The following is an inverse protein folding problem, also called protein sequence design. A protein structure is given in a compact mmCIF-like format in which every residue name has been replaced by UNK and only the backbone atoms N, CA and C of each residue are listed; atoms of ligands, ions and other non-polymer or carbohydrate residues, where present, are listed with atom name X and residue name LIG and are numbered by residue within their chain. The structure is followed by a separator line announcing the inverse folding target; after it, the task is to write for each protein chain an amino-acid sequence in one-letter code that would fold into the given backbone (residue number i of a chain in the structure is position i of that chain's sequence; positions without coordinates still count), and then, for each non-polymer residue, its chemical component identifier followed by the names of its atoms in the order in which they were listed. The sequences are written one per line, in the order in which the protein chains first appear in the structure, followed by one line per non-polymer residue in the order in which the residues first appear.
data_IF_779675270843
#
_entry.id   IF_779675270843
#
_cell.length_a   1.000
_cell.length_b   1.000
_cell.length_c   1.000
_cell.angle_alpha   90.00
_cell.angle_beta   90.00
_cell.angle_gamma   90.00
#
_symmetry.space_group_name_H-M   'P 1'
#
loop_
_entity.id
_entity.type
_entity.pdbx_description
1 polymer ?
#
# COMPACT_ATOMS: atom_id res chain seq x y z
N UNK A 1 -24.93 4.49 16.73
CA UNK A 1 -23.27 4.66 16.80
C UNK A 1 -23.50 5.76 15.49
N UNK A 2 -22.68 7.06 15.76
CA UNK A 2 -22.47 8.18 14.91
C UNK A 2 -21.62 7.45 13.47
N UNK A 3 -22.47 7.91 12.48
CA UNK A 3 -21.67 7.95 11.68
C UNK A 3 -20.93 9.40 11.14
N UNK A 4 -20.14 9.29 12.24
CA UNK A 4 -18.70 10.80 12.31
C UNK A 4 -18.61 10.59 10.65
N UNK A 5 -19.17 10.98 9.74
CA UNK A 5 -18.30 10.93 8.01
C UNK A 5 -16.63 12.11 8.68
N UNK A 6 -15.91 11.54 8.76
CA UNK A 6 -14.54 12.26 9.69
C UNK A 6 -14.46 13.40 7.88
N UNK A 7 -14.53 14.32 8.29
CA UNK A 7 -14.08 15.21 6.54
C UNK A 7 -12.37 15.14 6.96
N UNK A 8 -11.79 14.14 5.89
CA UNK A 8 -10.50 14.10 5.90
C UNK A 8 -10.04 15.49 5.39
N UNK A 9 -8.72 15.86 5.99
CA UNK A 9 -8.11 17.07 5.89
C UNK A 9 -7.71 16.80 4.98
N UNK A 10 -7.52 17.15 3.80
CA UNK A 10 -6.74 16.63 2.64
C UNK A 10 -5.65 17.29 1.92
N UNK A 11 -5.47 18.50 2.69
CA UNK A 11 -4.29 19.40 2.21
C UNK A 11 -3.27 18.63 3.31
N UNK A 12 -3.72 18.41 4.58
CA UNK A 12 -2.21 17.94 5.94
C UNK A 12 -2.36 16.41 5.39
N UNK A 13 -3.00 15.96 4.69
CA UNK A 13 -2.48 14.15 4.14
C UNK A 13 -1.67 14.31 2.71
N UNK A 14 -1.75 15.13 2.13
CA UNK A 14 -0.87 15.47 0.79
C UNK A 14 0.24 15.88 0.95
N UNK A 15 0.23 16.75 1.95
CA UNK A 15 1.58 17.54 2.37
C UNK A 15 2.52 16.29 3.10
N UNK A 16 1.92 15.37 3.72
CA UNK A 16 2.92 14.52 4.40
C UNK A 16 3.01 13.06 3.18
N UNK A 17 1.71 13.16 2.64
CA UNK A 17 2.20 11.23 2.00
C UNK A 17 3.49 11.05 1.41
N UNK A 18 3.95 10.08 1.45
CA UNK A 18 5.25 9.44 1.22
C UNK A 18 5.34 9.43 0.03
N UNK A 19 6.75 9.73 -0.84
CA UNK A 19 7.45 10.40 -2.05
C UNK A 19 7.75 8.54 -2.34
N UNK A 20 6.56 7.57 -2.94
CA UNK A 20 7.12 6.18 -3.27
C UNK A 20 7.36 6.43 -4.47
N UNK A 21 9.02 5.20 -4.64
CA UNK A 21 9.26 4.93 -6.20
C UNK A 21 9.02 3.57 -6.61
N UNK A 22 8.40 3.72 -7.45
CA UNK A 22 8.50 2.41 -8.58
C UNK A 22 9.38 2.08 -9.41
N UNK A 23 9.26 0.72 -9.40
CA UNK A 23 10.00 0.26 -11.01
C UNK A 23 9.55 1.05 -12.53
N UNK A 24 10.37 1.26 -13.36
CA UNK A 24 10.15 1.43 -14.34
C UNK A 24 8.88 0.99 -15.14
N UNK A 25 8.64 -0.17 -15.20
CA UNK A 25 8.47 -1.68 -16.01
C UNK A 25 6.94 -1.82 -14.80
N UNK A 26 6.44 -1.30 -13.64
CA UNK A 26 5.70 -1.54 -12.93
C UNK A 26 4.62 -1.79 -13.73
N UNK A 27 3.61 -2.74 -13.58
CA UNK A 27 2.45 -2.54 -14.24
C UNK A 27 1.41 -1.96 -13.40
N UNK A 28 1.34 -2.24 -12.05
CA UNK A 28 0.36 -1.45 -11.41
C UNK A 28 0.56 -0.35 -10.08
N UNK A 29 -0.16 0.52 -9.76
CA UNK A 29 0.10 1.27 -9.09
C UNK A 29 -1.33 1.93 -8.14
N UNK A 30 -0.67 2.46 -7.20
CA UNK A 30 -1.74 2.37 -6.20
C UNK A 30 -3.52 3.05 -6.76
N UNK A 31 -4.66 2.66 -6.36
CA UNK A 31 -5.69 3.35 -7.03
C UNK A 31 -6.79 4.01 -6.00
N UNK A 32 -6.63 3.57 -4.25
CA UNK A 32 -7.27 4.41 -3.53
C UNK A 32 -5.93 4.18 -1.92
N UNK A 33 -5.95 5.04 -1.48
CA UNK A 33 -5.58 5.07 0.12
C UNK A 33 -6.43 5.78 1.22
N UNK A 34 -6.73 4.69 1.78
CA UNK A 34 -7.39 4.90 3.02
C UNK A 34 -6.31 5.66 4.34
N UNK A 35 -7.06 6.63 4.90
CA UNK A 35 -6.03 7.53 5.55
C UNK A 35 -7.15 7.25 7.12
N UNK A 36 -5.92 7.23 8.04
CA UNK A 36 -5.83 7.39 9.42
C UNK A 36 -5.39 8.54 10.08
N UNK A 37 -5.65 9.53 10.64
CA UNK A 37 -5.08 10.40 11.56
C UNK A 37 -4.93 9.89 13.21
N UNK A 38 -4.03 9.42 13.75
CA UNK A 38 -3.94 9.24 14.91
C UNK A 38 -3.70 10.48 16.02
N UNK A 39 -4.37 11.41 16.33
CA UNK A 39 -3.81 12.33 17.74
C UNK A 39 -3.48 11.61 18.94
N UNK A 40 -4.06 10.42 19.19
CA UNK A 40 -3.28 9.61 20.39
C UNK A 40 -3.27 8.26 20.02
N UNK A 41 -2.50 7.51 20.75
CA UNK A 41 -2.86 5.76 20.97
C UNK A 41 -3.61 5.30 20.36
N UNK A 42 -3.51 4.52 19.28
CA UNK A 42 -4.46 3.86 18.13
C UNK A 42 -4.54 2.80 17.33
N UNK A 43 -5.13 1.44 18.11
CA UNK A 43 -5.27 0.76 16.74
C UNK A 43 -4.94 0.68 15.74
N UNK A 44 -4.62 0.67 14.19
CA UNK A 44 -4.33 0.21 13.03
C UNK A 44 -6.22 -0.62 12.48
N UNK A 45 -6.75 -0.14 12.14
CA UNK A 45 -8.22 -0.67 11.73
C UNK A 45 -7.64 -2.01 10.51
N UNK A 46 -6.51 -1.69 9.42
CA UNK A 46 -6.14 -2.32 8.92
C UNK A 46 -4.94 -2.85 8.52
N UNK A 47 -3.93 -2.95 9.70
CA UNK A 47 -3.05 -3.85 9.96
C UNK A 47 -2.99 -4.41 11.78
N UNK A 48 -2.46 -5.51 11.43
CA UNK A 48 -2.51 -5.78 12.94
C UNK A 48 -1.99 -5.47 14.42
N UNK A 49 -2.20 -4.44 14.92
CA UNK A 49 -0.58 -3.53 15.39
C UNK A 49 -1.68 -1.90 16.07
N UNK A 50 -0.70 -1.95 17.60
CA UNK A 50 -0.86 -0.69 18.18
C UNK A 50 -0.06 0.25 17.34
N UNK A 51 -0.36 1.33 16.88
CA UNK A 51 0.05 2.93 17.08
C UNK A 51 0.27 3.25 18.48
N UNK A 52 1.78 3.44 18.88
CA UNK A 52 1.92 4.08 20.20
C UNK A 52 3.37 5.07 19.57
N UNK A 53 2.62 6.21 20.46
CA UNK A 53 3.57 7.58 20.27
C UNK A 53 3.57 8.24 21.21
N UNK A 54 2.83 8.67 22.25
CA UNK A 54 2.55 9.50 23.28
C UNK A 54 3.56 9.67 24.35
N UNK A 55 4.43 8.41 24.27
CA UNK A 55 5.54 8.66 25.42
C UNK A 55 7.02 9.39 24.57
N UNK A 56 7.16 9.75 23.56
CA UNK A 56 8.22 10.49 22.55
C UNK A 56 7.40 12.23 22.61
N UNK A 57 7.58 13.18 23.21
CA UNK A 57 6.71 14.43 23.53
C UNK A 57 7.34 15.13 22.11
N UNK A 58 8.02 14.89 20.88
CA UNK A 58 8.07 15.91 19.73
C UNK A 58 6.97 15.21 18.80
N UNK A 59 6.32 13.93 18.51
CA UNK A 59 5.66 13.32 18.17
C UNK A 59 4.00 14.60 18.73
N UNK A 60 3.38 14.86 17.55
CA UNK A 60 2.02 15.64 17.15
C UNK A 60 1.03 14.31 16.93
N UNK A 61 1.54 13.97 15.62
CA UNK A 61 0.21 12.99 15.63
C UNK A 61 0.93 12.04 14.39
N UNK A 62 0.11 10.92 14.40
CA UNK A 62 0.64 9.66 12.82
C UNK A 62 -0.38 9.91 12.25
N UNK A 63 0.41 9.68 10.64
CA UNK A 63 -0.72 9.41 9.52
C UNK A 63 -0.51 8.23 9.51
N UNK A 64 -1.59 7.09 9.17
CA UNK A 64 -1.32 5.52 8.55
C UNK A 64 -2.03 6.48 6.95
N UNK A 65 -1.40 5.66 6.30
CA UNK A 65 -1.66 5.57 4.51
C UNK A 65 -1.84 3.88 4.48
N UNK A 66 -3.02 3.56 4.07
CA UNK A 66 -2.77 1.98 3.71
C UNK A 66 -3.52 2.42 2.39
N UNK A 67 -2.49 2.12 1.78
CA UNK A 67 -2.09 2.29 0.06
C UNK A 67 -2.62 0.59 -0.70
N UNK A 68 -4.04 1.38 -1.52
CA UNK A 68 -4.78 -0.18 -2.01
C UNK A 68 -4.43 -0.46 -3.43
N UNK A 69 -3.95 -1.16 -3.93
CA UNK A 69 -3.53 -1.89 -5.54
C UNK A 69 -5.07 -2.33 -5.92
N UNK A 70 -5.64 -2.77 -7.04
CA UNK A 70 -6.31 -4.05 -7.32
C UNK A 70 -5.72 -5.04 -7.63
N UNK A 71 -4.09 -4.72 -7.76
CA UNK A 71 -3.17 -6.18 -7.98
C UNK A 71 -1.62 -5.72 -7.43
N UNK A 72 -1.12 -6.90 -6.70
CA UNK A 72 -0.09 -7.06 -7.07
C UNK A 72 0.05 -8.33 -8.17
N UNK A 73 1.82 -8.38 -8.70
CA UNK A 73 2.02 -9.03 -10.02
C UNK A 73 1.57 -10.80 -9.23
N UNK A 74 1.54 -11.08 -8.48
CA UNK A 74 1.27 -12.66 -7.63
C UNK A 74 0.31 -12.84 -7.37
N UNK A 75 -1.26 -11.96 -6.91
CA UNK A 75 -2.36 -12.05 -6.91
C UNK A 75 -3.37 -10.56 -6.56
N UNK A 76 -4.45 -11.15 -6.98
CA UNK A 76 -5.46 -9.60 -6.72
C UNK A 76 -5.85 -9.71 -5.46
N UNK A 77 -5.81 -8.36 -5.39
CA UNK A 77 -5.59 -7.06 -3.96
C UNK A 77 -4.85 -7.14 -3.71
N UNK A 78 -4.66 -6.07 -2.92
CA UNK A 78 -3.12 -5.59 -2.11
C UNK A 78 -3.28 -4.46 -1.57
N UNK A 79 -2.92 -4.79 -0.46
CA UNK A 79 -3.24 -3.63 0.76
C UNK A 79 -1.63 -3.31 1.60
N UNK A 80 -0.98 -2.56 1.49
CA UNK A 80 0.63 -1.90 1.81
C UNK A 80 0.21 -0.61 3.19
N UNK A 81 1.30 -0.44 4.05
CA UNK A 81 1.08 0.75 5.23
C UNK A 81 2.26 1.74 5.07
N UNK A 82 1.94 2.72 5.14
CA UNK A 82 3.01 3.24 5.72
C UNK A 82 2.47 4.33 6.50
N UNK A 83 3.31 4.60 7.38
CA UNK A 83 3.06 5.87 8.51
C UNK A 83 4.24 6.45 9.30
N UNK A 84 3.64 7.79 8.70
CA UNK A 84 4.33 9.03 9.50
C UNK A 84 3.95 9.82 10.38
N UNK A 85 5.30 9.91 11.28
CA UNK A 85 5.16 10.23 12.58
C UNK A 85 5.43 11.37 12.63
N UNK A 86 4.62 12.95 12.67
CA UNK A 86 4.21 14.18 12.24
C UNK A 86 4.87 15.06 13.66
N UNK A 87 5.72 15.72 13.81
CA UNK A 87 6.32 16.56 15.17
C UNK A 87 5.75 17.92 15.03
N UNK A 88 5.79 17.61 16.68
CA UNK A 88 5.18 19.43 16.91
C UNK A 88 5.58 21.06 15.93
N UNK A 89 6.65 20.28 15.07
CA UNK A 89 7.65 21.50 14.60
C UNK A 89 6.71 21.94 13.18
N UNK A 90 5.81 20.56 12.79
CA UNK A 90 5.69 20.14 11.23
C UNK A 90 6.48 19.42 10.33
N UNK A 91 7.62 18.98 10.75
CA UNK A 91 8.85 17.85 10.42
C UNK A 91 8.22 16.16 10.70
N UNK A 92 8.95 15.67 9.69
CA UNK A 92 8.60 14.16 9.55
C UNK A 92 9.69 14.02 10.69
N UNK A 93 9.46 13.06 11.91
CA UNK A 93 9.95 12.27 13.11
C UNK A 93 10.51 11.18 12.92
N UNK A 94 9.27 10.77 12.67
CA UNK A 94 9.43 8.95 12.53
C UNK A 94 8.76 8.74 10.75
N UNK A 95 9.66 7.40 10.18
CA UNK A 95 8.44 7.00 9.66
C UNK A 95 9.28 5.61 9.43
N UNK A 96 7.42 4.27 9.30
CA UNK A 96 7.26 3.46 9.48
C UNK A 96 6.99 2.48 8.09
N UNK A 97 7.42 1.49 7.62
CA UNK A 97 6.57 1.11 6.26
C UNK A 97 6.01 -0.61 6.38
N UNK A 98 5.24 -1.22 6.22
CA UNK A 98 4.56 -2.47 6.18
C UNK A 98 5.71 -3.06 4.59
N UNK A 99 6.21 -4.42 5.36
CA UNK A 99 7.04 -4.95 4.58
C UNK A 99 6.74 -6.85 4.49
N UNK A 100 5.74 -7.47 3.64
CA UNK A 100 5.26 -8.55 3.85
C UNK A 100 4.64 -9.03 5.37
N UNK A 101 3.53 -8.29 5.33
CA UNK A 101 2.59 -8.68 6.56
C UNK A 101 4.19 -7.95 8.00
N UNK A 102 4.57 -7.93 8.04
CA UNK A 102 5.86 -6.93 9.06
C UNK A 102 5.52 -5.42 8.63
N UNK A 103 6.63 -4.53 9.47
CA UNK A 103 6.27 -3.70 8.76
C UNK A 103 8.14 -3.07 9.68
N UNK A 104 8.72 -2.21 9.33
CA UNK A 104 10.39 -1.64 9.15
C UNK A 104 10.26 -0.43 9.82
N UNK A 105 11.52 0.38 10.51
CA UNK A 105 11.71 2.10 9.75
C UNK A 105 11.89 2.11 8.34
N UNK A 106 11.33 3.11 7.94
CA UNK A 106 11.27 3.47 6.99
C UNK A 106 11.89 4.89 6.82
N UNK A 107 12.26 5.88 8.09
CA UNK A 107 13.13 6.94 7.37
C UNK A 107 14.78 6.10 8.19
N UNK A 108 15.57 6.61 7.09
CA UNK A 108 16.80 6.35 7.41
C UNK A 108 17.83 7.53 9.08
N UNK A 109 18.69 6.72 9.45
CA UNK A 109 19.24 7.17 10.89
C UNK A 109 19.50 8.55 10.30
N UNK A 110 20.28 8.60 8.96
CA UNK A 110 21.31 10.25 8.55
C UNK A 110 20.07 10.88 7.76
N UNK A 111 18.89 10.22 8.38
CA UNK A 111 17.55 11.21 7.02
C UNK A 111 17.69 11.46 5.95
N UNK A 112 18.86 10.96 5.20
CA UNK A 112 18.68 11.35 3.60
C UNK A 112 17.90 10.31 2.88
N UNK A 113 16.51 9.89 3.21
CA UNK A 113 15.57 9.92 2.37
C UNK A 113 14.57 11.13 2.90
N UNK A 114 14.99 12.27 3.21
CA UNK A 114 14.17 13.52 3.70
C UNK A 114 14.70 14.33 2.85
N UNK A 115 14.13 15.25 2.60
CA UNK A 115 14.57 16.20 1.68
C UNK A 115 14.71 17.77 3.07
N UNK A 116 16.16 18.44 2.74
CA UNK A 116 15.73 19.81 3.85
C UNK A 116 14.62 20.38 2.98
N UNK A 117 14.76 20.55 1.80
CA UNK A 117 13.67 21.56 1.44
C UNK A 117 12.09 21.21 1.87
N UNK A 118 11.92 20.09 1.86
CA UNK A 118 10.72 18.90 1.98
C UNK A 118 10.69 18.34 3.35
N UNK A 119 10.97 18.38 4.50
CA UNK A 119 10.84 17.83 5.68
C UNK A 119 9.65 17.10 5.75
N UNK A 120 8.71 17.00 5.17
CA UNK A 120 7.42 16.59 5.76
C UNK A 120 7.35 15.59 4.67
N UNK A 121 8.04 15.00 3.69
CA UNK A 121 8.00 13.69 2.73
C UNK A 121 9.18 13.03 3.12
N UNK A 122 8.35 11.21 3.43
CA UNK A 122 9.85 10.70 3.14
C UNK A 122 9.80 9.58 2.14
N UNK A 123 11.11 9.70 1.06
CA UNK A 123 11.62 8.80 0.36
C UNK A 123 11.28 6.94 0.29
N UNK A 124 10.48 6.96 -0.30
CA UNK A 124 10.44 5.01 -0.34
C UNK A 124 9.92 4.32 -1.02
N UNK A 125 11.48 3.38 -1.54
CA UNK A 125 11.05 2.03 -2.53
C UNK A 125 9.98 1.23 -2.56
N UNK A 126 8.71 0.90 -3.26
CA UNK A 126 8.12 -0.30 -3.84
C UNK A 126 8.49 -1.45 -3.97
N UNK A 127 8.69 -2.10 -3.49
CA UNK A 127 8.93 -3.67 -4.15
C UNK A 127 8.30 -3.87 -5.49
N UNK A 128 9.35 -4.10 -6.61
CA UNK A 128 8.64 -4.12 -7.75
C UNK A 128 7.30 -5.81 -7.95
N UNK A 129 6.43 -5.41 -8.14
CA UNK A 129 5.70 -6.58 -8.21
C UNK A 129 4.74 -6.95 -6.87
N UNK A 130 5.22 -6.68 -5.24
CA UNK A 130 5.26 -7.30 -4.56
C UNK A 130 4.63 -6.50 -3.20
N UNK A 131 4.83 -4.95 -3.95
CA UNK A 131 4.68 -3.67 -3.48
C UNK A 131 5.83 -3.25 -1.87
N UNK A 132 5.60 -4.29 -1.09
CA UNK A 132 6.57 -4.09 0.03
C UNK A 132 7.38 -3.04 0.32
N UNK A 133 7.44 -2.10 1.29
CA UNK A 133 8.59 -0.88 1.19
C UNK A 133 9.45 -0.56 1.85
N UNK A 134 10.20 -0.24 1.35
CA UNK A 134 11.92 0.22 2.02
C UNK A 134 12.30 1.34 1.81
N UNK A 135 13.13 2.13 2.58
CA UNK A 135 14.32 3.33 2.49
C UNK A 135 15.26 3.18 1.80
N UNK A 136 15.30 1.66 1.19
CA UNK A 136 17.06 1.05 1.10
C UNK A 136 16.73 0.39 0.28
N UNK A 137 17.07 0.76 -1.60
CA UNK A 137 16.86 -0.34 -2.56
C UNK A 137 17.66 -1.50 -2.58
N UNK A 138 18.97 -1.72 -2.07
CA UNK A 138 19.21 -2.98 -1.52
C UNK A 138 18.79 -4.01 -0.69
N UNK A 139 17.98 -3.11 0.37
CA UNK A 139 16.88 -4.40 0.86
C UNK A 139 15.81 -5.03 0.02
N UNK A 140 15.73 -4.35 -1.45
CA UNK A 140 14.79 -5.07 -2.14
C UNK A 140 15.68 -6.07 -2.59
N UNK A 141 16.63 -6.44 -2.69
CA UNK A 141 17.48 -6.54 -3.53
C UNK A 141 17.81 -8.31 -2.95
N UNK A 142 17.50 -8.16 -1.33
CA UNK A 142 17.29 -8.71 -0.66
C UNK A 142 16.87 -10.28 -0.99
N UNK A 143 15.40 -9.79 -1.10
CA UNK A 143 13.87 -10.50 -1.30
C UNK A 143 14.31 -11.72 -2.22
N UNK A 144 13.92 -12.90 -1.83
CA UNK A 144 14.26 -14.02 -2.08
C UNK A 144 13.18 -14.37 -3.58
N UNK A 145 12.98 -13.91 -4.35
CA UNK A 145 12.65 -14.15 -5.72
C UNK A 145 11.71 -12.95 -6.65
N UNK A 146 12.43 -11.50 -6.36
CA UNK A 146 12.07 -10.52 -6.77
C UNK A 146 11.95 -10.65 -8.45
N UNK A 147 12.86 -11.45 -8.99
CA UNK A 147 13.02 -11.93 -10.54
C UNK A 147 11.40 -12.50 -11.07
N UNK A 148 11.36 -13.55 -10.08
CA UNK A 148 10.70 -14.71 -10.57
C UNK A 148 9.27 -14.58 -9.90
N UNK A 149 8.95 -13.95 -9.04
CA UNK A 149 7.24 -13.63 -8.96
C UNK A 149 6.92 -12.73 -9.98
N UNK A 150 7.76 -11.56 -10.28
CA UNK A 150 7.23 -10.22 -11.55
C UNK A 150 7.34 -11.54 -12.73
N UNK A 151 7.40 -12.57 -12.96
CA UNK A 151 7.78 -13.33 -14.35
C UNK A 151 6.91 -14.42 -14.42
N UNK A 152 7.83 -15.90 -13.70
CA UNK A 152 7.71 -17.01 -13.54
C UNK A 152 6.69 -17.62 -12.76
N UNK A 153 6.02 -16.81 -11.52
CA UNK A 153 5.28 -16.98 -10.63
C UNK A 153 4.31 -16.07 -10.93
N UNK A 154 4.21 -15.55 -11.90
CA UNK A 154 3.24 -14.09 -11.57
C UNK A 154 1.73 -14.62 -11.50
N UNK A 155 0.90 -13.92 -10.68
CA UNK A 155 -0.71 -14.45 -10.69
C UNK A 155 -0.80 -16.09 -10.02
N UNK A 156 0.09 -16.49 -9.47
CA UNK A 156 0.75 -17.76 -8.47
C UNK A 156 -0.66 -18.15 -7.31
N UNK A 157 -0.52 -16.78 -6.63
CA UNK A 157 -1.46 -16.22 -5.35
C UNK A 157 -2.98 -16.57 -5.76
N UNK A 158 -3.37 -16.55 -6.69
CA UNK A 158 -5.01 -15.96 -6.99
C UNK A 158 -5.61 -14.74 -6.18
N UNK A 159 -6.50 -14.72 -5.63
CA UNK A 159 -7.03 -14.00 -4.81
C UNK A 159 -6.89 -13.95 -3.85
N UNK A 160 -6.13 -13.22 -2.81
CA UNK A 160 -5.98 -12.46 -1.67
C UNK A 160 -7.59 -12.33 -1.11
N UNK A 161 -7.88 -13.32 0.30
CA UNK A 161 -8.95 -12.63 0.97
C UNK A 161 -7.79 -12.22 2.72
N UNK A 162 -7.72 -11.34 2.75
CA UNK A 162 -6.78 -10.90 4.17
C UNK A 162 -8.40 -10.85 5.32
N UNK A 163 -7.60 -11.42 6.61
CA UNK A 163 -8.03 -11.76 8.03
C UNK A 163 -9.35 -10.84 8.31
N UNK A 164 -9.28 -9.69 7.80
CA UNK A 164 -10.11 -8.63 8.20
C UNK A 164 -11.47 -8.57 6.85
N UNK A 165 -11.30 -9.39 5.78
CA UNK A 165 -11.90 -9.16 4.70
C UNK A 165 -12.90 -10.53 4.89
N UNK A 166 -12.26 -11.54 5.60
CA UNK A 166 -13.43 -13.05 5.70
C UNK A 166 -14.52 -13.04 5.06
N UNK A 167 -15.38 -12.20 5.86
CA UNK A 167 -16.29 -12.29 6.18
C UNK A 167 -17.38 -11.71 5.12
N UNK A 168 -16.55 -10.96 4.07
CA UNK A 168 -17.09 -9.91 2.84
C UNK A 168 -16.46 -10.93 1.25
N UNK A 169 -15.71 -11.47 1.63
CA UNK A 169 -14.89 -11.66 0.11
C UNK A 169 -14.33 -13.69 0.66
N UNK A 170 -14.88 -14.04 -0.63
CA UNK A 170 -14.02 -15.56 -0.31
C UNK A 170 -13.32 -15.76 -1.89
N UNK A 171 -12.82 -16.81 -1.88
CA UNK A 171 -12.05 -17.20 -3.34
C UNK A 171 -12.15 -18.63 -3.29
N UNK A 172 -12.28 -19.51 -4.26
CA UNK A 172 -12.31 -20.89 -5.09
C UNK A 172 -10.84 -20.98 -5.89
N UNK A 173 -10.91 -22.30 -6.27
CA UNK A 173 -9.95 -22.57 -7.22
C UNK A 173 -10.03 -22.34 -8.78
N UNK A 174 -11.77 -21.95 -9.29
CA UNK A 174 -11.68 -21.09 -10.57
C UNK A 174 -11.45 -19.87 -10.33
N UNK A 175 -11.78 -18.76 -9.17
CA UNK A 175 -11.01 -17.86 -9.12
C UNK A 175 -9.94 -17.67 -9.40
N UNK A 176 -9.00 -18.14 -8.35
CA UNK A 176 -7.62 -18.70 -8.44
C UNK A 176 -6.65 -18.56 -9.81
N UNK A 177 -7.59 -19.80 -10.73
CA UNK A 177 -6.99 -19.53 -12.07
C UNK A 177 -7.25 -18.56 -12.84
N UNK A 178 -8.42 -17.89 -12.58
CA UNK A 178 -8.81 -16.89 -13.47
C UNK A 178 -7.92 -15.74 -13.05
N UNK A 179 -7.48 -15.13 -11.62
CA UNK A 179 -6.45 -14.53 -11.64
C UNK A 179 -5.23 -14.76 -11.96
N UNK A 180 -4.95 -16.34 -11.96
CA UNK A 180 -3.34 -16.46 -12.16
C UNK A 180 -3.15 -16.47 -13.75
N UNK A 181 -3.89 -16.72 -14.28
CA UNK A 181 -4.40 -16.49 -16.05
C UNK A 181 -4.24 -14.82 -16.69
N UNK A 182 -4.55 -14.04 -15.51
CA UNK A 182 -4.95 -13.03 -15.91
C UNK A 182 -3.96 -12.38 -15.64
N UNK A 183 -3.31 -12.27 -14.56
CA UNK A 183 -1.69 -11.48 -14.19
C UNK A 183 -0.68 -12.01 -14.48
N UNK A 184 -0.51 -13.22 -15.36
CA UNK A 184 0.25 -13.75 -16.11
C UNK A 184 0.28 -13.03 -17.64
N UNK A 185 -0.47 -12.14 -17.75
CA UNK A 185 -0.37 -11.65 -19.19
C UNK A 185 0.15 -10.11 -19.02
N UNK A 186 0.44 -9.16 -17.39
CA UNK A 186 0.86 -8.39 -16.96
C UNK A 186 2.26 -8.44 -16.65
N UNK A 187 2.97 -9.69 -16.72
CA UNK A 187 4.55 -10.36 -16.11
C UNK A 187 5.66 -9.44 -16.63
N UNK A 188 6.40 -9.35 -15.78
CA UNK A 188 7.66 -8.39 -15.93
C UNK A 188 8.62 -8.72 -15.60
N UNK A 189 10.03 -8.11 -16.14
CA UNK A 189 11.25 -8.59 -15.54
C UNK A 189 11.59 -6.66 -14.85
N UNK A 190 11.85 -6.99 -13.83
CA UNK A 190 12.41 -5.27 -12.90
C UNK A 190 13.64 -5.23 -13.80
N UNK A 191 13.47 -3.37 -13.59
CA UNK A 191 14.56 -2.88 -13.98
C UNK A 191 15.52 -2.39 -13.50
N UNK A 192 15.13 -2.62 -11.77
CA UNK A 192 15.52 -1.68 -10.69
C UNK A 192 16.08 -0.27 -11.34
N UNK A 193 15.53 0.61 -11.96
CA UNK A 193 15.52 1.48 -12.36
C UNK A 193 13.86 2.37 -11.93
N UNK A 194 14.14 3.05 -10.85
CA UNK A 194 13.04 3.84 -9.82
C UNK A 194 12.59 5.37 -10.33
N UNK A 195 11.34 5.39 -11.06
CA UNK A 195 10.42 6.78 -10.89
C UNK A 195 9.93 6.97 -9.65
N UNK A 196 9.80 8.44 -9.67
CA UNK A 196 8.60 8.80 -8.67
C UNK A 196 7.32 8.85 -9.10
N UNK A 197 6.61 8.56 -8.11
CA UNK A 197 5.22 8.06 -8.38
C UNK A 197 4.13 9.68 -7.77
N UNK A 198 3.35 10.40 -8.34
CA UNK A 198 2.59 11.28 -8.11
C UNK A 198 1.16 11.06 -7.90
N UNK A 199 1.14 11.46 -6.31
CA UNK A 199 -0.29 11.15 -5.90
C UNK A 199 -1.12 12.04 -6.59
N UNK A 200 -2.42 11.34 -7.14
CA UNK A 200 -3.53 12.23 -7.44
C UNK A 200 -3.99 12.44 -5.90
N UNK A 201 -5.08 13.72 -5.78
CA UNK A 201 -5.78 14.00 -4.56
C UNK A 201 -6.81 13.15 -4.77
N UNK A 202 -7.42 12.65 -5.48
CA UNK A 202 -8.88 11.79 -5.21
C UNK A 202 -8.89 10.34 -5.31
N UNK A 203 -7.71 10.31 -4.69
CA UNK A 203 -6.85 8.78 -4.44
C UNK A 203 -7.72 8.45 -3.49
N UNK A 204 -7.39 9.43 -1.88
CA UNK A 204 -7.25 9.62 -0.73
C UNK A 204 -8.99 9.56 -0.27
N UNK A 205 -9.06 8.46 0.39
CA UNK A 205 -10.61 8.34 1.14
C UNK A 205 -9.96 8.27 2.72
N UNK A 206 -11.32 8.30 3.39
CA UNK A 206 -11.22 7.87 4.86
C UNK A 206 -11.09 5.97 5.10
N UNK A 207 -9.95 5.68 5.80
CA UNK A 207 -10.07 4.03 5.98
C UNK A 207 -11.20 3.42 6.37
N UNK A 208 -12.16 4.04 6.66
CA UNK A 208 -13.23 2.87 6.58
C UNK A 208 -14.42 3.27 5.27
N UNK A 209 -14.25 4.19 4.64
CA UNK A 209 -14.60 4.15 3.19
C UNK A 209 -13.74 3.19 2.41
N UNK A 210 -12.13 2.92 2.12
CA UNK A 210 -11.78 2.09 1.83
C UNK A 210 -11.78 0.41 1.86
N UNK A 211 -12.28 0.71 3.65
CA UNK A 211 -12.41 -1.14 3.48
C UNK A 211 -13.78 -1.34 3.67
N UNK A 212 -15.18 -0.32 3.09
CA UNK A 212 -15.70 -0.86 1.96
C UNK A 212 -15.82 -0.88 0.19
N UNK A 213 -14.89 -0.42 0.29
CA UNK A 213 -15.07 -0.18 -1.18
C UNK A 213 -13.70 -1.21 -2.15
N UNK A 214 -12.97 -2.07 -1.03
CA UNK A 214 -12.26 -3.30 -1.65
C UNK A 214 -13.51 -4.05 -1.75
N UNK A 215 -13.94 -4.65 -1.16
CA UNK A 215 -14.81 -6.50 -1.84
C UNK A 215 -15.59 -5.75 -2.96
N UNK A 216 -16.26 -5.01 -2.90
CA UNK A 216 -16.71 -3.90 -4.70
C UNK A 216 -15.55 -3.82 -5.89
N UNK A 217 -14.41 -3.39 -5.36
CA UNK A 217 -13.23 -3.05 -6.40
C UNK A 217 -12.89 -4.83 -6.89
N UNK A 218 -12.36 -5.84 -6.04
CA UNK A 218 -11.99 -7.20 -6.24
C UNK A 218 -13.05 -7.70 -7.39
N UNK A 219 -14.65 -7.39 -6.27
CA UNK A 219 -15.82 -7.93 -7.26
C UNK A 219 -16.07 -7.81 -9.13
N UNK A 220 -15.98 -6.05 -8.98
CA UNK A 220 -15.47 -5.28 -10.12
C UNK A 220 -14.58 -6.11 -11.13
N UNK A 221 -13.52 -6.33 -10.25
CA UNK A 221 -12.13 -6.82 -11.40
C UNK A 221 -12.39 -7.97 -11.76
N UNK A 222 -12.54 -8.92 -10.92
CA UNK A 222 -13.07 -10.13 -10.79
C UNK A 222 -14.11 -10.40 -12.55
N UNK A 223 -15.00 -9.55 -12.55
CA UNK A 223 -15.49 -9.45 -13.52
C UNK A 223 -15.46 -9.04 -14.98
N UNK A 224 -13.79 -8.01 -14.84
CA UNK A 224 -13.43 -7.27 -16.23
C UNK A 224 -12.62 -8.66 -16.41
N UNK A 225 -11.95 -9.73 -15.53
CA UNK A 225 -11.32 -10.97 -16.41
C UNK A 225 -12.08 -11.94 -16.63
N UNK A 226 -13.42 -11.92 -16.63
CA UNK A 226 -14.48 -12.97 -17.26
C UNK A 226 -14.66 -12.57 -18.72
N UNK A 227 -14.95 -10.85 -18.25
CA UNK A 227 -14.85 -10.27 -19.86
C UNK A 227 -13.75 -10.38 -20.76
N UNK A 228 -12.52 -10.21 -20.33
CA UNK A 228 -11.49 -10.56 -20.90
C UNK A 228 -11.21 -11.54 -21.72
N UNK A 229 -11.79 -12.86 -20.51
CA UNK A 229 -11.62 -14.32 -21.71
C UNK A 229 -12.97 -14.36 -22.37
N UNK A 230 -13.91 -13.66 -22.28
CA UNK A 230 -14.75 -13.95 -22.98
C UNK A 230 -15.84 -15.01 -22.25
N UNK A 231 -15.62 -15.31 -20.92
CA UNK A 231 -17.10 -16.02 -20.21
C UNK A 231 -17.72 -15.12 -19.86
N UNK A 232 -19.45 -15.79 -20.18
CA UNK A 232 -20.28 -14.79 -19.89
C UNK A 232 -20.90 -15.58 -19.04
N UNK A 233 -21.78 -14.79 -17.87
CA UNK A 233 -22.06 -15.75 -16.99
C UNK A 233 -23.66 -16.20 -17.76
#
# INVERSE_FOLDING_TARGET
MQDQQINLDLALVKTYAPQLLFDRLEPFFPVRVGVTIFEQDGPSLSFRRMISFESDARIEKVIEYAIYWDYDIEHLYELEHVWIYVGRDGSVVNCECSFHGKYFKGLLKDRSNVSDNNPTQVKLYAQPGKHAFSPLLAMLELVPNLHTCTYETAGSAGLLVPDMLRDKMTTDKETNLLVERYLQTFRFRPTMEFIEYAWDESVFVSLAELLLEIPQRVNHELNEMKKYFGIHE
#
